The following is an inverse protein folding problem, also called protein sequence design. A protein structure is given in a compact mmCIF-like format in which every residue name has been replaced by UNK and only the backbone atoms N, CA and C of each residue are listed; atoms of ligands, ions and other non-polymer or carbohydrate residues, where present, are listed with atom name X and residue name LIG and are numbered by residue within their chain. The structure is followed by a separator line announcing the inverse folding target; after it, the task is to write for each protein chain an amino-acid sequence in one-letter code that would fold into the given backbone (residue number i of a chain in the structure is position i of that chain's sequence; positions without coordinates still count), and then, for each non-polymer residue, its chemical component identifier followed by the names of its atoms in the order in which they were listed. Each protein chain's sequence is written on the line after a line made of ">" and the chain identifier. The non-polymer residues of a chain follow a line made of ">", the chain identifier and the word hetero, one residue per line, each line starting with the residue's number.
data_IF_300107888468
#
_entry.id   IF_300107888468
#
_cell.length_a   1.000
_cell.length_b   1.000
_cell.length_c   1.000
_cell.angle_alpha   90.00
_cell.angle_beta   90.00
_cell.angle_gamma   90.00
#
_symmetry.space_group_name_H-M   'P 1'
#
loop_
_entity.id
_entity.type
_entity.pdbx_description
1 polymer ?
#
# COMPACT_ATOMS: atom_id res chain seq x y z
N UNK A 1 4.85 -3.77 1.30
CA UNK A 1 5.56 -3.48 3.01
C UNK A 1 4.73 -4.21 4.05
N UNK A 2 4.06 -3.96 4.22
CA UNK A 2 2.59 -4.10 5.56
C UNK A 2 2.74 -5.91 5.93
N UNK A 3 2.77 -6.37 4.89
CA UNK A 3 2.33 -7.97 5.28
C UNK A 3 3.79 -9.19 5.06
N UNK A 4 4.90 -7.70 4.54
CA UNK A 4 6.49 -7.99 5.11
C UNK A 4 6.90 -8.04 5.97
N UNK A 5 6.41 -7.00 6.34
CA UNK A 5 6.87 -6.99 7.76
C UNK A 5 6.21 -7.57 8.92
N UNK A 6 5.28 -7.47 8.88
CA UNK A 6 4.00 -8.51 9.37
C UNK A 6 4.26 -10.02 9.26
N UNK A 7 4.72 -10.89 8.68
CA UNK A 7 4.99 -11.84 7.90
C UNK A 7 3.42 -12.50 7.92
N UNK A 8 2.87 -11.64 7.23
CA UNK A 8 1.41 -12.20 6.75
C UNK A 8 1.61 -12.61 5.11
N UNK A 9 0.92 -13.79 5.16
CA UNK A 9 0.70 -14.22 3.88
C UNK A 9 -0.26 -13.25 2.65
N UNK A 10 0.11 -13.07 1.54
CA UNK A 10 -0.83 -12.53 0.68
C UNK A 10 -2.04 -13.51 -0.10
N UNK A 11 -3.22 -13.71 0.05
CA UNK A 11 -3.98 -14.63 -0.99
C UNK A 11 -4.56 -13.76 -2.33
N UNK A 12 -4.79 -14.21 -3.46
CA UNK A 12 -5.24 -13.70 -4.70
C UNK A 12 -6.66 -14.19 -4.87
N UNK A 13 -7.56 -13.44 -4.94
CA UNK A 13 -8.71 -13.58 -5.55
C UNK A 13 -9.32 -12.97 -6.83
N UNK A 14 -9.56 -13.83 -7.67
CA UNK A 14 -10.15 -13.69 -8.63
C UNK A 14 -11.92 -13.38 -8.90
N UNK A 15 -11.76 -12.19 -9.83
CA UNK A 15 -12.88 -11.17 -9.54
C UNK A 15 -14.32 -11.75 -10.27
N UNK A 16 -14.25 -13.42 -10.64
CA UNK A 16 -15.07 -14.65 -11.83
C UNK A 16 -14.44 -15.49 -10.69
N UNK A 17 -13.74 -16.14 -10.20
CA UNK A 17 -13.69 -17.47 -9.89
C UNK A 17 -13.59 -17.83 -8.11
N UNK A 18 -13.51 -16.40 -7.48
CA UNK A 18 -12.84 -16.35 -6.14
C UNK A 18 -11.63 -17.26 -5.54
N UNK A 19 -11.85 -18.03 -4.53
CA UNK A 19 -10.36 -17.99 -4.01
C UNK A 19 -10.54 -19.94 -4.36
N UNK A 20 -9.59 -20.28 -4.25
CA UNK A 20 -9.31 -22.29 -4.53
C UNK A 20 -9.16 -22.40 -3.39
N UNK A 21 -9.74 -23.82 -3.22
CA UNK A 21 -9.64 -24.60 -2.23
C UNK A 21 -8.59 -24.58 -1.30
N UNK A 22 -7.44 -24.98 -2.11
CA UNK A 22 -6.20 -24.97 -1.24
C UNK A 22 -5.94 -23.72 -0.33
N UNK A 23 -6.13 -22.39 -1.38
CA UNK A 23 -6.18 -20.71 -0.68
C UNK A 23 -7.42 -20.57 0.73
N UNK A 24 -8.92 -21.06 0.61
CA UNK A 24 -9.48 -21.25 1.03
C UNK A 24 -9.23 -21.96 2.50
N UNK A 25 -8.33 -22.83 2.53
CA UNK A 25 -7.65 -23.95 3.61
C UNK A 25 -6.82 -23.44 3.93
N UNK A 26 -5.83 -22.78 3.71
CA UNK A 26 -5.00 -21.84 4.44
C UNK A 26 -5.54 -20.57 4.72
N UNK A 27 -6.22 -19.89 4.25
CA UNK A 27 -7.11 -18.69 5.00
C UNK A 27 -7.58 -19.24 6.32
N UNK A 28 -8.52 -20.17 6.14
CA UNK A 28 -8.99 -20.52 7.58
C UNK A 28 -8.41 -20.64 8.84
N UNK A 29 -6.95 -20.79 8.74
CA UNK A 29 -6.30 -20.81 10.32
C UNK A 29 -5.57 -18.96 10.03
N UNK A 30 -5.88 -18.74 9.24
CA UNK A 30 -5.27 -16.71 9.93
C UNK A 30 -6.51 -16.40 10.86
N UNK A 31 -5.88 -15.36 12.01
CA UNK A 31 -6.84 -15.09 12.90
C UNK A 31 -7.43 -13.47 12.18
N UNK A 32 -6.58 -12.70 11.81
CA UNK A 32 -6.99 -11.38 10.93
C UNK A 32 -6.98 -11.06 9.73
N UNK A 33 -7.68 -11.00 8.80
CA UNK A 33 -8.11 -10.59 7.56
C UNK A 33 -8.22 -9.80 6.97
N UNK A 34 -7.29 -8.62 6.27
CA UNK A 34 -7.94 -7.61 5.29
C UNK A 34 -8.19 -8.11 4.32
N UNK A 35 -8.86 -7.39 3.66
CA UNK A 35 -9.03 -6.84 2.29
C UNK A 35 -8.63 -5.87 2.03
N UNK A 36 -7.79 -6.10 0.67
CA UNK A 36 -7.11 -4.77 -0.20
C UNK A 36 -7.60 -4.83 -1.35
N UNK A 37 -8.59 -3.60 -1.86
CA UNK A 37 -9.12 -3.24 -2.96
C UNK A 37 -10.71 -3.21 -3.05
N UNK A 38 -11.41 -2.53 -3.92
CA UNK A 38 -12.99 -2.67 -3.55
C UNK A 38 -13.49 -3.50 -4.58
N UNK A 39 -14.81 -3.80 -4.55
CA UNK A 39 -15.90 -5.20 -4.47
C UNK A 39 -15.74 -5.42 -6.43
N UNK A 40 -14.74 -4.39 -6.75
CA UNK A 40 -14.58 -4.82 -8.29
C UNK A 40 -13.15 -5.59 -8.75
N UNK A 41 -12.32 -5.65 -7.73
CA UNK A 41 -11.37 -6.15 -7.65
C UNK A 41 -11.52 -8.06 -6.86
N UNK A 42 -12.10 -7.06 -5.51
CA UNK A 42 -12.31 -8.88 -5.08
C UNK A 42 -13.78 -8.56 -4.33
N UNK A 43 -14.69 -9.45 -5.32
CA UNK A 43 -16.43 -9.06 -4.94
C UNK A 43 -16.46 -9.54 -3.60
N UNK A 44 -17.55 -9.48 -3.08
CA UNK A 44 -17.75 -9.14 -1.61
C UNK A 44 -18.46 -10.43 -1.48
N UNK A 45 -19.21 -11.03 -2.71
CA UNK A 45 -20.01 -12.29 -2.35
C UNK A 45 -18.91 -13.70 -2.73
N UNK A 46 -17.53 -13.12 -3.12
CA UNK A 46 -16.41 -14.65 -2.64
C UNK A 46 -16.44 -14.44 -1.33
N UNK A 47 -16.00 -13.44 -0.02
CA UNK A 47 -15.56 -13.06 0.73
C UNK A 47 -16.52 -13.68 1.73
N UNK A 48 -18.35 -13.50 1.37
CA UNK A 48 -19.46 -13.88 2.05
C UNK A 48 -19.32 -15.51 2.28
N UNK A 49 -19.15 -15.66 0.92
CA UNK A 49 -19.54 -17.73 0.73
C UNK A 49 -18.51 -18.23 0.94
N UNK A 50 -16.75 -18.04 0.81
CA UNK A 50 -15.76 -18.89 0.88
C UNK A 50 -14.95 -18.33 2.11
N UNK A 51 -15.17 -17.80 2.98
CA UNK A 51 -14.69 -17.28 4.29
C UNK A 51 -15.32 -17.34 5.44
N UNK A 52 -15.49 -18.25 5.91
CA UNK A 52 -16.21 -18.29 7.11
C UNK A 52 -15.74 -17.47 8.11
N UNK A 53 -16.64 -16.59 8.69
CA UNK A 53 -15.96 -15.25 9.96
C UNK A 53 -15.77 -13.90 9.10
N UNK A 54 -15.80 -13.76 7.90
CA UNK A 54 -15.68 -12.73 7.08
C UNK A 54 -14.47 -12.42 6.95
N UNK A 55 -14.33 -11.08 6.82
CA UNK A 55 -13.17 -10.44 7.46
C UNK A 55 -12.93 -9.15 7.87
N UNK A 56 -12.00 -8.52 8.32
CA UNK A 56 -11.70 -7.56 9.38
C UNK A 56 -11.94 -6.23 9.25
N UNK A 57 -11.42 -5.99 8.05
CA UNK A 57 -11.46 -4.72 7.13
C UNK A 57 -11.53 -4.54 5.69
N UNK A 58 -12.45 -3.90 5.25
CA UNK A 58 -11.84 -3.76 3.70
C UNK A 58 -11.16 -2.24 4.03
N UNK A 59 -9.88 -2.19 2.93
CA UNK A 59 -9.17 -0.73 2.46
C UNK A 59 -9.43 -1.16 1.16
N UNK A 60 -9.88 0.32 0.79
CA UNK A 60 -10.29 0.61 -0.65
C UNK A 60 -10.14 1.97 -0.99
N UNK A 61 -9.77 2.59 -2.00
CA UNK A 61 -10.28 4.04 -2.76
C UNK A 61 -10.56 3.28 -4.39
N UNK A 62 -11.61 4.77 -4.75
CA UNK A 62 -11.29 5.18 -5.98
C UNK A 62 -10.86 4.69 -7.22
N UNK A 63 -9.74 5.03 -6.45
CA UNK A 63 -8.42 4.95 -7.57
C UNK A 63 -7.34 3.95 -7.02
N UNK A 64 -6.57 3.27 -7.18
CA UNK A 64 -4.72 2.44 -6.91
C UNK A 64 -4.29 3.47 -6.06
N UNK A 65 -4.24 4.63 -6.22
CA UNK A 65 -3.39 5.36 -5.80
C UNK A 65 -4.25 5.89 -4.14
N UNK A 66 -5.20 6.10 -4.42
CA UNK A 66 -6.14 6.21 -3.17
C UNK A 66 -6.12 5.01 -2.48
N UNK A 67 -6.42 3.70 -2.79
CA UNK A 67 -5.94 2.47 -2.12
C UNK A 67 -4.66 2.33 -1.35
N UNK A 68 -3.67 2.69 -2.11
CA UNK A 68 -2.52 2.89 -1.45
C UNK A 68 -2.39 4.14 -0.66
N UNK A 69 -2.78 4.83 -0.39
CA UNK A 69 -3.25 6.02 0.80
C UNK A 69 -3.80 5.41 1.87
N UNK A 70 -4.96 4.81 1.53
CA UNK A 70 -5.73 4.23 2.28
C UNK A 70 -4.91 3.25 3.33
N UNK A 71 -4.08 2.52 2.39
CA UNK A 71 -3.48 0.92 2.93
C UNK A 71 -1.90 1.78 4.21
N UNK A 72 -1.68 2.97 3.44
CA UNK A 72 -0.35 3.63 4.23
C UNK A 72 -1.36 4.24 5.53
N UNK A 73 -2.10 5.39 5.07
CA UNK A 73 -3.18 6.00 6.55
C UNK A 73 -3.57 4.64 7.64
N UNK A 74 -3.53 3.63 7.37
CA UNK A 74 -4.13 2.35 7.87
C UNK A 74 -3.16 1.26 8.94
N UNK A 75 -2.41 1.51 7.93
CA UNK A 75 -0.82 0.51 8.64
C UNK A 75 0.36 1.66 9.02
N UNK A 76 0.29 2.87 9.21
CA UNK A 76 1.37 3.92 9.61
C UNK A 76 1.12 4.00 11.05
N UNK A 77 1.98 4.30 11.82
CA UNK A 77 2.10 5.10 12.93
C UNK A 77 2.76 4.58 13.68
N UNK A 78 3.44 5.21 15.00
CA UNK A 78 4.80 4.90 15.82
C UNK A 78 5.05 4.44 16.85
N UNK A 79 4.37 3.59 16.17
CA UNK A 79 4.37 1.83 17.70
C UNK A 79 4.81 0.59 16.61
N UNK A 80 5.04 -0.33 17.90
CA UNK A 80 5.89 -1.40 16.91
C UNK A 80 4.75 -2.16 16.33
N UNK A 81 4.97 -2.93 15.21
CA UNK A 81 3.97 -3.72 14.49
C UNK A 81 2.94 -2.81 13.30
N UNK A 82 3.35 -1.54 13.10
CA UNK A 82 3.16 -0.87 12.48
C UNK A 82 4.29 -0.10 11.18
N UNK A 83 3.66 0.43 9.90
CA UNK A 83 4.43 0.78 9.01
C UNK A 83 5.28 2.71 9.02
N UNK A 84 6.02 3.00 9.21
CA UNK A 84 6.43 4.59 9.14
C UNK A 84 6.50 5.10 7.99
N UNK A 85 5.99 6.38 7.63
CA UNK A 85 6.41 7.26 7.04
C UNK A 85 7.96 8.01 6.80
N UNK A 86 8.72 7.74 8.26
CA UNK A 86 10.21 7.69 7.55
C UNK A 86 10.86 6.63 6.23
N UNK A 87 11.73 6.79 6.00
CA UNK A 87 12.02 5.72 4.83
C UNK A 87 10.48 5.02 3.52
N UNK A 88 10.01 6.47 3.27
CA UNK A 88 8.47 6.11 2.62
C UNK A 88 9.17 5.95 0.84
N UNK A 89 8.79 5.04 0.61
CA UNK A 89 9.19 4.37 -0.63
C UNK A 89 7.92 4.92 -1.77
N UNK A 90 7.98 5.55 -2.58
CA UNK A 90 7.60 5.64 -4.11
C UNK A 90 7.94 4.70 -4.84
N UNK A 91 6.80 4.53 -5.61
CA UNK A 91 6.77 3.55 -6.82
C UNK A 91 5.60 3.98 -7.94
N UNK A 92 5.79 3.83 -9.20
CA UNK A 92 4.80 3.71 -10.50
C UNK A 92 3.60 2.90 -9.63
N UNK A 93 2.21 3.83 -10.29
CA UNK A 93 1.18 3.57 -10.02
C UNK A 93 0.66 2.20 -11.52
N UNK A 94 1.90 2.66 -12.43
CA UNK A 94 0.75 2.55 -13.55
C UNK A 94 1.23 0.74 -14.02
N UNK A 95 2.49 0.02 -13.54
CA UNK A 95 2.45 -0.85 -13.40
C UNK A 95 3.12 -1.86 -11.97
N UNK A 96 3.75 -2.84 -11.73
CA UNK A 96 3.36 -3.58 -10.45
C UNK A 96 4.98 -3.89 -10.47
N UNK A 97 6.20 -4.05 -11.15
CA UNK A 97 7.28 -4.53 -10.91
C UNK A 97 8.46 -4.00 -10.07
N UNK A 98 8.09 -2.15 -10.74
CA UNK A 98 9.28 -1.87 -9.32
C UNK A 98 8.35 -1.53 -7.64
N UNK A 99 6.99 -1.58 -7.75
CA UNK A 99 6.13 -1.70 -6.43
C UNK A 99 6.69 -3.41 -5.56
N UNK A 100 6.47 -4.43 -6.63
CA UNK A 100 6.62 -5.65 -6.30
C UNK A 100 8.18 -5.86 -5.76
N UNK A 101 9.21 -5.32 -6.32
CA UNK A 101 10.59 -5.21 -6.31
C UNK A 101 10.87 -4.74 -4.89
N UNK A 102 10.13 -3.24 -4.61
CA UNK A 102 10.08 -2.79 -3.49
C UNK A 102 9.54 -2.98 -2.67
N UNK A 103 8.62 -4.17 -2.25
CA UNK A 103 7.82 -4.25 -1.62
C UNK A 103 8.87 -4.47 -0.03
N UNK A 104 9.22 -5.68 -0.29
CA UNK A 104 10.20 -6.12 0.78
C UNK A 104 11.35 -5.17 1.48
N UNK A 105 11.83 -4.42 0.01
CA UNK A 105 12.58 -3.15 0.58
C UNK A 105 11.75 -1.97 1.87
N UNK A 106 10.63 -1.90 1.29
CA UNK A 106 9.90 -0.79 2.48
C UNK A 106 9.61 -2.00 3.63
N UNK A 107 9.24 -2.91 3.43
CA UNK A 107 8.84 -3.97 4.99
C UNK A 107 9.76 -3.49 5.78
N UNK A 108 11.41 -4.00 5.04
CA UNK A 108 12.46 -4.19 6.12
C UNK A 108 12.65 -2.85 6.97
N UNK A 109 12.47 -2.08 5.90
CA UNK A 109 12.65 -0.81 6.90
C UNK A 109 11.60 0.03 7.53
N UNK A 110 10.40 -0.64 7.87
CA UNK A 110 9.14 -0.25 8.32
C UNK A 110 8.20 0.29 7.70
N UNK A 111 8.82 0.56 7.11
CA UNK A 111 8.13 1.63 6.04
C UNK A 111 6.91 1.63 5.21
N UNK A 112 6.07 2.43 4.81
CA UNK A 112 5.40 2.74 3.66
C UNK A 112 5.83 2.28 2.01
N UNK A 113 5.14 1.93 1.31
CA UNK A 113 5.28 2.28 0.16
C UNK A 113 3.28 2.81 -0.37
N UNK A 114 3.68 4.17 -0.86
CA UNK A 114 2.72 4.64 -1.65
C UNK A 114 3.33 4.46 -3.25
N UNK A 115 2.27 4.58 -4.65
CA UNK A 115 2.04 4.73 -5.54
C UNK A 115 2.28 5.72 -5.54
N UNK A 116 3.21 6.47 -6.67
CA UNK A 116 3.01 8.05 -7.03
C UNK A 116 2.39 8.17 -7.83
N UNK A 117 1.21 9.12 -7.82
CA UNK A 117 0.12 9.53 -8.19
C UNK A 117 0.79 10.92 -9.13
N UNK A 118 0.55 10.93 -10.43
CA UNK A 118 1.06 11.95 -11.49
C UNK A 118 -0.14 13.19 -11.63
N UNK A 119 -1.73 13.09 -10.98
CA UNK A 119 -1.99 13.89 -10.62
C UNK A 119 -2.05 14.54 -9.01
N UNK A 120 -1.33 14.37 -8.14
CA UNK A 120 -0.77 14.71 -7.09
C UNK A 120 -1.49 14.26 -5.87
N UNK A 121 -2.73 13.25 -5.42
CA UNK A 121 -2.77 12.79 -4.59
C UNK A 121 -2.49 12.34 -3.81
N UNK A 122 -1.32 11.56 -3.61
CA UNK A 122 0.28 11.25 -3.24
C UNK A 122 0.62 12.25 -2.51
N UNK A 123 1.12 13.16 -3.45
CA UNK A 123 1.80 14.39 -2.50
C UNK A 123 0.95 15.20 -2.04
N UNK A 124 -0.21 15.26 -2.17
CA UNK A 124 -1.29 15.97 -0.86
C UNK A 124 -1.54 15.15 0.12
N UNK A 125 -1.61 14.00 0.13
CA UNK A 125 -1.27 13.10 1.13
C UNK A 125 -0.30 13.24 2.41
N UNK A 126 0.89 13.07 1.66
CA UNK A 126 1.76 12.97 2.19
C UNK A 126 2.45 14.45 2.63
N UNK A 127 2.02 15.72 1.93
CA UNK A 127 2.01 17.34 3.06
C UNK A 127 1.04 17.32 3.86
N UNK A 128 -0.25 16.43 3.87
CA UNK A 128 -0.72 16.95 5.06
C UNK A 128 -0.68 15.86 6.18
N UNK A 129 0.26 14.70 5.94
CA UNK A 129 1.09 14.04 6.68
C UNK A 129 2.07 15.16 7.72
N UNK A 130 2.83 15.70 6.80
CA UNK A 130 4.40 16.02 7.37
C UNK A 130 3.52 17.35 8.10
N UNK A 131 2.39 18.13 7.79
CA UNK A 131 1.71 19.12 8.32
C UNK A 131 1.61 18.39 9.85
N UNK A 132 0.81 17.31 10.01
CA UNK A 132 0.19 16.84 11.09
C UNK A 132 1.20 15.84 12.34
N UNK A 133 2.25 15.32 11.39
CA UNK A 133 3.28 14.28 12.53
C UNK A 133 4.57 14.70 12.48
N UNK A 134 4.87 15.76 11.49
CA UNK A 134 6.72 16.08 11.42
C UNK A 134 6.88 15.80 10.51
N UNK A 135 8.36 15.99 10.07
CA UNK A 135 9.24 16.00 8.99
C UNK A 135 9.48 14.54 8.84
N UNK A 136 9.57 13.94 7.64
CA UNK A 136 10.07 12.45 7.51
C UNK A 136 11.49 12.72 7.28
N UNK A 137 12.37 11.57 7.77
CA UNK A 137 13.87 12.16 7.68
C UNK A 137 14.31 11.22 6.02
N UNK A 138 13.90 10.68 5.22
CA UNK A 138 14.32 9.78 3.94
C UNK A 138 12.84 9.11 3.50
N UNK A 139 13.32 9.49 1.82
CA UNK A 139 12.29 9.09 1.05
C UNK A 139 13.07 8.47 -0.29
N UNK A 140 12.47 7.66 -0.86
CA UNK A 140 12.60 6.84 -2.01
C UNK A 140 12.16 6.53 -2.80
N UNK A 141 12.55 6.42 -4.18
CA UNK A 141 11.70 6.42 -5.50
C UNK A 141 12.34 4.99 -5.95
N UNK A 142 11.70 4.29 -6.13
CA UNK A 142 11.92 3.01 -7.19
C UNK A 142 11.40 2.92 -8.65
N UNK A 143 12.18 3.26 -9.62
CA UNK A 143 11.36 3.27 -10.87
C UNK A 143 12.81 4.53 -11.43
N UNK A 144 12.70 4.20 -12.94
CA UNK A 144 13.07 5.69 -13.77
C UNK A 144 12.44 6.36 -14.09
N UNK A 145 12.73 7.50 -14.33
CA UNK A 145 11.74 8.36 -15.05
C UNK A 145 10.15 8.48 -15.66
N UNK A 146 10.66 7.50 -16.50
CA UNK A 146 9.18 6.54 -17.06
C UNK A 146 8.46 5.91 -16.16
N UNK A 147 8.84 5.72 -14.86
CA UNK A 147 8.01 5.37 -13.99
C UNK A 147 7.41 6.42 -13.01
N UNK A 148 8.42 7.16 -12.49
CA UNK A 148 7.63 8.42 -11.67
C UNK A 148 8.60 9.87 -12.33
N UNK A 149 7.46 10.41 -13.33
CA UNK A 149 8.10 11.55 -13.98
C UNK A 149 9.25 12.27 -13.03
N UNK A 150 9.68 13.37 -13.47
CA UNK A 150 10.55 14.22 -12.50
C UNK A 150 9.57 15.33 -12.07
N UNK A 151 8.37 15.87 -12.78
CA UNK A 151 7.50 16.62 -12.51
C UNK A 151 6.70 15.90 -11.22
N UNK A 152 6.45 14.15 -10.94
CA UNK A 152 5.57 13.74 -9.84
C UNK A 152 6.80 13.77 -8.86
N UNK A 153 7.84 13.26 -8.90
CA UNK A 153 8.93 13.26 -8.08
C UNK A 153 9.42 14.64 -7.79
N UNK A 154 9.12 15.85 -8.16
CA UNK A 154 9.48 16.87 -7.56
C UNK A 154 8.25 17.24 -6.89
N UNK A 155 7.18 17.06 -7.41
CA UNK A 155 5.59 17.29 -6.05
C UNK A 155 6.10 16.57 -4.82
N UNK A 156 6.46 15.24 -4.66
CA UNK A 156 6.66 14.55 -3.48
C UNK A 156 8.12 15.22 -2.73
N UNK A 157 8.81 15.57 -3.61
CA UNK A 157 9.94 16.24 -2.46
C UNK A 157 9.51 17.56 -2.01
N UNK A 158 9.15 18.14 -2.72
CA UNK A 158 7.91 20.13 -2.76
C UNK A 158 6.88 19.58 -0.99
N UNK A 159 6.52 18.38 -0.88
CA UNK A 159 5.62 17.77 -0.02
C UNK A 159 6.13 17.24 1.33
N UNK A 160 7.58 16.79 0.81
CA UNK A 160 8.24 16.49 1.94
C UNK A 160 9.06 17.24 3.04
N UNK A 161 9.03 18.88 2.10
CA UNK A 161 9.77 19.77 2.49
C UNK A 161 11.59 19.03 2.21
N UNK A 162 11.61 18.31 0.82
CA UNK A 162 13.36 17.71 0.70
C UNK A 162 13.48 18.44 -0.17
N UNK A 163 14.80 17.95 -0.63
CA UNK A 163 15.42 18.52 -1.66
C UNK A 163 14.91 17.69 -2.81
N UNK A 164 14.90 18.18 -4.32
CA UNK A 164 14.23 17.56 -5.56
C UNK A 164 15.52 16.65 -5.69
N UNK A 165 15.29 15.29 -6.70
CA UNK A 165 16.04 14.71 -7.18
C UNK A 165 16.47 15.07 -8.45
#
# INVERSE_FOLDING_TARGET
>A
SYAYMSHMPIFLCSSTKGFTDGEIKEIKKMKKMWVIGGEQAVPQRFIERQIAGGMDERIAGSTRYETSINVADRFAGDYDGFLRMNNVVFTTGMNFPDALAAGPFAGRNKAVLLLADPNGSTANFVKQYVKQHGNVDNAYIVGGENAVSRNTANGLADALDMLRP
#
